data_IF_924499101395
#
_entry.id   IF_924499101395
#
_cell.length_a   1.000
_cell.length_b   1.000
_cell.length_c   1.000
_cell.angle_alpha   90.00
_cell.angle_beta   90.00
_cell.angle_gamma   90.00
#
_symmetry.space_group_name_H-M   'P 1'
#
loop_
_entity.id
_entity.type
_entity.pdbx_description
1 polymer ?
#
# COMPACT_ATOMS: atom_id res chain seq x y z
N UNK A 1 6.07 -1.87 -35.52
CA UNK A 1 5.14 -2.48 -35.55
C UNK A 1 6.24 -3.50 -34.97
N UNK A 2 5.79 -3.82 -33.59
CA UNK A 2 7.02 -4.99 -32.96
C UNK A 2 6.07 -6.05 -32.83
N UNK A 3 6.15 -7.45 -33.13
CA UNK A 3 5.62 -8.71 -33.22
C UNK A 3 5.82 -9.08 -31.56
N UNK A 4 4.91 -8.64 -30.59
CA UNK A 4 4.91 -9.20 -29.20
C UNK A 4 4.20 -10.61 -28.92
N UNK A 5 5.23 -11.51 -28.85
CA UNK A 5 4.63 -12.53 -28.88
C UNK A 5 4.23 -13.01 -27.76
N UNK A 6 2.50 -12.98 -27.16
CA UNK A 6 2.13 -12.82 -25.98
C UNK A 6 2.54 -13.30 -24.94
N UNK A 7 3.01 -15.10 -25.65
CA UNK A 7 3.87 -16.19 -24.46
C UNK A 7 5.16 -15.44 -23.62
N UNK A 8 5.74 -14.56 -24.70
CA UNK A 8 7.18 -14.01 -23.69
C UNK A 8 6.55 -12.63 -23.25
N UNK A 9 5.59 -11.74 -23.01
CA UNK A 9 5.04 -10.47 -22.46
C UNK A 9 4.46 -10.99 -20.80
N UNK A 10 3.58 -12.06 -21.18
CA UNK A 10 2.92 -12.92 -20.01
C UNK A 10 4.09 -13.41 -19.06
N UNK A 11 5.11 -14.29 -19.34
CA UNK A 11 5.90 -14.79 -18.90
C UNK A 11 7.19 -13.39 -18.44
N UNK A 12 7.16 -12.90 -18.83
CA UNK A 12 7.82 -11.68 -18.23
C UNK A 12 6.97 -10.93 -17.36
N UNK A 13 5.17 -10.77 -17.66
CA UNK A 13 4.75 -10.16 -16.34
C UNK A 13 4.64 -10.87 -15.21
N UNK A 14 4.45 -12.08 -15.32
CA UNK A 14 4.54 -13.35 -14.16
C UNK A 14 5.54 -13.21 -13.88
N UNK A 15 6.92 -13.01 -14.50
CA UNK A 15 8.06 -12.74 -13.89
C UNK A 15 8.38 -11.36 -13.19
N UNK A 16 7.65 -10.38 -13.37
CA UNK A 16 7.16 -8.46 -13.28
C UNK A 16 7.16 -8.86 -11.74
N UNK A 17 6.15 -9.94 -11.42
CA UNK A 17 5.50 -9.27 -10.06
C UNK A 17 6.05 -10.33 -9.34
N UNK A 18 7.05 -11.56 -9.24
CA UNK A 18 7.74 -12.21 -8.92
C UNK A 18 9.20 -11.62 -8.44
N UNK A 19 9.21 -10.53 -9.10
CA UNK A 19 10.27 -9.22 -9.00
C UNK A 19 9.04 -7.70 -8.26
N UNK A 20 8.48 -7.82 -8.25
CA UNK A 20 7.83 -6.91 -7.20
C UNK A 20 8.33 -7.81 -5.25
N UNK A 21 8.24 -8.47 -5.39
CA UNK A 21 9.23 -8.90 -4.84
C UNK A 21 10.85 -8.77 -4.01
N UNK A 22 10.95 -7.80 -5.46
CA UNK A 22 12.48 -7.16 -5.29
C UNK A 22 12.34 -5.20 -4.88
N UNK A 23 11.22 -4.71 -4.72
CA UNK A 23 10.96 -3.69 -4.20
C UNK A 23 10.84 -3.70 -2.71
N UNK A 24 12.04 -4.26 -2.10
CA UNK A 24 12.60 -3.79 -0.82
C UNK A 24 11.88 -2.88 -0.32
N UNK A 25 11.40 -1.97 -0.16
CA UNK A 25 11.46 -0.85 0.38
C UNK A 25 10.04 -0.18 0.76
N UNK A 26 8.85 -0.90 1.17
CA UNK A 26 7.78 -0.82 1.74
C UNK A 26 7.62 -0.29 3.22
N UNK A 27 7.97 -0.27 3.92
CA UNK A 27 7.80 -0.12 5.47
C UNK A 27 6.96 1.33 5.74
N UNK A 28 7.63 2.37 5.48
CA UNK A 28 7.94 3.42 6.25
C UNK A 28 6.18 4.61 6.54
N UNK A 29 5.79 4.04 5.53
CA UNK A 29 4.52 6.01 5.48
C UNK A 29 3.35 5.49 4.87
N UNK A 30 2.84 4.46 5.13
CA UNK A 30 1.19 3.74 5.94
C UNK A 30 0.60 3.81 7.17
N UNK A 31 2.07 4.30 7.67
CA UNK A 31 2.32 4.15 9.54
C UNK A 31 2.35 4.99 10.08
N UNK A 32 2.18 6.85 9.71
CA UNK A 32 1.74 7.84 10.51
C UNK A 32 1.77 9.16 9.94
N UNK A 33 0.33 9.47 10.64
CA UNK A 33 -0.33 11.24 10.50
C UNK A 33 -0.95 12.01 11.71
N UNK A 34 0.13 11.55 12.73
CA UNK A 34 -0.32 11.99 14.05
C UNK A 34 0.40 12.45 14.88
N UNK A 35 1.28 13.51 14.60
CA UNK A 35 2.31 14.08 14.96
C UNK A 35 2.03 15.02 16.29
N UNK A 36 0.96 15.51 16.54
CA UNK A 36 0.65 16.28 17.80
C UNK A 36 0.26 15.65 18.90
N UNK A 37 -0.52 14.49 18.58
CA UNK A 37 -1.01 13.46 19.45
C UNK A 37 -0.18 12.71 20.09
N UNK A 38 0.62 12.27 18.92
CA UNK A 38 1.95 11.32 19.73
C UNK A 38 3.12 12.20 20.84
N UNK A 39 3.04 13.51 20.37
CA UNK A 39 4.14 14.51 21.36
C UNK A 39 2.94 14.03 23.06
N UNK A 40 1.42 14.21 23.04
CA UNK A 40 1.21 14.45 24.06
C UNK A 40 1.17 13.04 24.95
N UNK A 41 1.16 11.87 24.17
CA UNK A 41 0.72 10.38 24.69
C UNK A 41 2.51 10.65 25.25
N UNK A 42 3.58 11.01 24.34
CA UNK A 42 5.30 10.82 25.15
C UNK A 42 5.90 11.89 26.23
N UNK A 43 4.73 12.66 26.67
CA UNK A 43 4.78 13.67 27.65
C UNK A 43 3.42 12.81 28.61
N UNK A 44 2.68 12.38 28.70
CA UNK A 44 1.46 12.13 29.82
C UNK A 44 2.47 11.26 30.67
N UNK A 45 2.41 11.44 32.35
CA UNK A 45 3.47 10.52 33.09
C UNK A 45 2.12 9.43 33.34
N UNK A 46 0.69 9.31 32.86
CA UNK A 46 0.21 8.46 33.39
C UNK A 46 -0.73 7.83 32.41
N UNK A 47 -0.36 7.27 31.22
CA UNK A 47 -0.39 6.95 30.14
C UNK A 47 -1.49 5.67 30.51
N UNK A 48 -2.72 5.31 29.82
CA UNK A 48 -3.84 4.45 30.35
C UNK A 48 -4.04 4.24 28.98
N UNK A 49 -4.94 2.96 28.61
CA UNK A 49 -5.53 2.58 27.17
C UNK A 49 -6.31 3.46 27.32
N UNK A 50 -6.72 3.69 27.70
CA UNK A 50 -8.00 4.63 27.35
C UNK A 50 -7.99 6.01 27.03
N UNK A 51 -7.27 6.64 27.47
CA UNK A 51 -6.74 7.88 27.13
C UNK A 51 -5.85 7.87 25.99
N UNK A 52 -4.99 6.96 25.46
CA UNK A 52 -4.16 6.44 24.40
C UNK A 52 -5.25 6.36 23.21
N UNK A 53 -6.50 5.30 23.35
CA UNK A 53 -7.03 5.31 22.23
C UNK A 53 -8.40 6.44 22.10
N UNK A 54 -8.46 7.44 22.92
CA UNK A 54 -9.19 8.47 22.37
C UNK A 54 -8.07 9.33 21.82
N UNK A 55 -6.95 9.57 22.66
CA UNK A 55 -6.15 10.47 21.82
C UNK A 55 -6.05 9.69 20.22
N UNK A 56 -5.49 8.80 19.85
CA UNK A 56 -5.71 8.23 18.30
C UNK A 56 -7.04 8.15 17.84
N UNK A 57 -7.91 8.21 18.08
CA UNK A 57 -9.46 8.53 17.22
C UNK A 57 -9.86 10.09 17.16
N UNK A 58 -9.09 10.68 18.11
CA UNK A 58 -9.28 12.29 18.03
C UNK A 58 -8.22 12.70 16.61
N UNK A 59 -7.10 11.88 16.25
CA UNK A 59 -6.49 12.29 14.89
C UNK A 59 -7.30 12.62 14.07
N UNK A 60 -6.95 13.73 12.73
CA UNK A 60 -7.50 13.99 12.04
C UNK A 60 -7.44 13.00 10.71
N UNK A 61 -6.52 12.11 11.23
CA UNK A 61 -6.63 11.35 9.99
C UNK A 61 -7.41 9.88 10.49
N UNK A 62 -7.69 8.93 9.65
CA UNK A 62 -8.62 7.55 9.47
C UNK A 62 -7.98 6.61 10.20
N UNK A 63 -6.80 6.25 9.73
CA UNK A 63 -6.45 4.87 9.95
C UNK A 63 -6.58 4.12 11.56
N UNK A 64 -6.17 5.00 12.63
CA UNK A 64 -6.89 4.27 13.88
C UNK A 64 -8.34 3.97 14.00
N UNK A 65 -8.85 4.57 13.66
CA UNK A 65 -10.71 4.76 13.31
C UNK A 65 -10.71 3.75 12.45
N UNK A 66 -10.17 3.55 11.62
CA UNK A 66 -10.74 1.89 10.55
C UNK A 66 -9.77 0.92 11.32
N UNK A 67 -8.43 0.94 12.02
CA UNK A 67 -8.32 0.07 12.71
C UNK A 67 -9.02 -0.45 13.59
N UNK A 68 -9.74 0.35 14.53
CA UNK A 68 -10.70 -0.28 15.83
C UNK A 68 -11.85 -0.64 15.11
N UNK A 69 -11.90 -0.04 13.83
CA UNK A 69 -13.49 -1.25 13.52
C UNK A 69 -13.46 -2.54 12.84
N UNK A 70 -12.16 -2.58 11.96
CA UNK A 70 -11.96 -3.63 10.90
C UNK A 70 -11.31 -4.67 11.68
N UNK A 71 -10.27 -4.24 12.54
CA UNK A 71 -9.26 -5.22 13.32
C UNK A 71 -9.69 -4.91 14.96
N UNK A 72 -10.33 -4.77 16.15
CA UNK A 72 -10.27 -4.66 16.63
C UNK A 72 -9.71 -5.15 18.13
N UNK A 73 -9.45 -6.30 17.91
CA UNK A 73 -8.44 -6.88 18.39
C UNK A 73 -7.08 -6.26 18.18
N UNK A 74 -6.72 -6.39 17.13
CA UNK A 74 -5.01 -5.88 17.18
C UNK A 74 -4.96 -4.21 17.69
N UNK A 75 -6.09 -3.59 17.23
CA UNK A 75 -6.02 -2.09 17.50
C UNK A 75 -5.82 -2.11 19.10
N UNK A 76 -6.28 -3.46 19.96
CA UNK A 76 -6.18 -3.35 21.22
C UNK A 76 -5.21 -3.43 21.59
N UNK A 77 -4.49 -4.49 20.83
CA UNK A 77 -3.02 -4.55 20.91
C UNK A 77 -1.68 -3.40 20.76
N UNK A 78 -1.99 -2.57 19.93
CA UNK A 78 -1.15 -1.17 19.59
C UNK A 78 -1.54 -0.79 20.48
N UNK A 79 -2.91 -0.27 21.16
CA UNK A 79 -2.88 0.65 22.15
C UNK A 79 -2.01 0.12 23.26
N UNK A 80 -1.96 -1.06 23.58
CA UNK A 80 -1.32 -1.87 25.09
C UNK A 80 0.27 -1.41 24.49
N UNK A 81 0.74 -1.54 23.64
CA UNK A 81 2.21 -1.21 23.22
C UNK A 81 2.56 0.17 22.83
N UNK A 82 1.52 0.88 22.56
CA UNK A 82 2.13 2.13 23.04
C UNK A 82 1.99 3.13 24.37
N UNK A 83 1.03 1.57 25.07
CA UNK A 83 1.17 2.13 26.42
C UNK A 83 2.08 1.48 27.19
N UNK A 84 2.92 0.89 26.89
CA UNK A 84 3.99 0.58 27.50
C UNK A 84 5.39 1.23 27.00
N UNK A 85 5.48 1.58 25.64
CA UNK A 85 6.79 2.35 25.07
C UNK A 85 6.16 4.16 26.25
N UNK A 86 4.63 4.47 25.95
CA UNK A 86 4.88 5.66 26.80
C UNK A 86 5.25 5.59 28.24
N UNK A 87 5.04 4.32 29.12
CA UNK A 87 5.09 4.07 30.44
C UNK A 87 6.70 4.47 30.72
N UNK A 88 7.46 3.76 29.82
CA UNK A 88 9.08 3.39 29.49
C UNK A 88 10.22 4.86 29.16
N UNK A 89 8.64 5.52 29.33
CA UNK A 89 9.43 7.59 29.15
C UNK A 89 9.93 7.21 27.68
N UNK A 90 9.38 6.56 26.91
CA UNK A 90 9.67 6.60 25.40
C UNK A 90 9.79 7.93 24.88
N UNK A 91 10.45 8.67 24.76
CA UNK A 91 10.61 9.86 23.64
C UNK A 91 9.58 9.62 22.69
N UNK A 92 8.96 10.79 22.39
CA UNK A 92 8.05 10.75 20.68
C UNK A 92 8.50 9.50 19.77
N UNK A 93 9.97 9.96 19.20
CA UNK A 93 10.56 9.13 18.71
C UNK A 93 9.98 7.78 18.43
N UNK A 94 10.07 7.41 19.83
CA UNK A 94 9.51 5.63 20.07
C UNK A 94 8.68 5.40 19.84
N UNK A 95 7.46 6.37 20.53
CA UNK A 95 6.49 6.28 20.43
C UNK A 95 5.86 6.23 18.72
N UNK A 96 6.33 7.01 18.06
CA UNK A 96 6.31 6.90 16.66
C UNK A 96 6.47 5.34 15.87
N UNK A 97 7.96 5.50 15.96
CA UNK A 97 8.32 4.23 15.24
C UNK A 97 7.44 3.19 16.04
N UNK A 98 6.98 2.38 17.21
CA UNK A 98 6.57 1.51 17.46
C UNK A 98 5.43 1.56 17.21
N UNK A 99 4.13 2.74 16.58
CA UNK A 99 3.68 2.99 15.45
C UNK A 99 3.50 2.42 14.31
N UNK A 100 4.37 2.90 13.73
CA UNK A 100 4.94 2.73 12.30
C UNK A 100 5.16 1.35 12.30
N UNK A 101 5.82 0.71 13.25
CA UNK A 101 6.04 -0.69 13.26
C UNK A 101 4.74 -1.68 13.24
N UNK A 102 4.22 -1.52 14.09
CA UNK A 102 2.81 -1.97 14.19
C UNK A 102 1.72 -2.23 13.19
N UNK A 103 1.32 -0.91 12.31
CA UNK A 103 0.88 -0.94 11.39
C UNK A 103 1.65 -1.64 10.14
N UNK A 104 3.07 -1.76 10.01
CA UNK A 104 3.66 -2.84 8.85
C UNK A 104 3.60 -3.89 9.41
N UNK A 105 3.89 -4.57 11.03
CA UNK A 105 3.55 -5.77 11.22
C UNK A 105 2.32 -6.19 11.02
N UNK A 106 0.99 -5.94 10.97
CA UNK A 106 -0.14 -5.99 10.80
C UNK A 106 -0.75 -5.80 9.33
N UNK A 107 -0.29 -5.13 8.57
CA UNK A 107 0.13 -5.65 7.09
C UNK A 107 0.64 -6.64 6.37
N UNK A 108 1.79 -6.75 6.78
CA UNK A 108 2.44 -8.53 6.58
C UNK A 108 1.51 -9.56 6.96
N UNK A 109 1.40 -9.22 8.15
CA UNK A 109 0.46 -10.56 8.90
C UNK A 109 -1.01 -11.33 8.45
N UNK A 110 -1.18 -9.71 7.43
CA UNK A 110 -2.64 -10.03 6.92
C UNK A 110 -2.44 -9.93 5.33
N UNK A 111 -1.29 -10.05 4.98
CA UNK A 111 -1.00 -9.30 3.37
C UNK A 111 -1.99 -10.90 2.50
N UNK A 112 -1.50 -12.30 2.97
CA UNK A 112 -2.01 -13.45 2.16
C UNK A 112 -3.56 -12.88 2.38
N UNK A 113 -4.14 -12.85 3.09
CA UNK A 113 -5.97 -12.68 3.14
C UNK A 113 -6.22 -11.46 2.03
N UNK A 114 -5.78 -10.69 1.29
CA UNK A 114 -5.85 -9.97 0.28
C UNK A 114 -6.08 -10.80 -1.33
N UNK A 115 -5.59 -11.88 -0.81
CA UNK A 115 -5.91 -13.13 -1.97
C UNK A 115 -7.49 -13.30 -2.29
N UNK A 116 -8.16 -13.42 -0.84
CA UNK A 116 -9.39 -13.30 -1.01
C UNK A 116 -10.59 -12.46 -0.86
N UNK A 117 -9.92 -10.85 -1.34
CA UNK A 117 -10.68 -10.29 -1.08
C UNK A 117 -11.39 -9.66 -1.96
N UNK A 118 -12.89 -9.49 -1.68
CA UNK A 118 -14.04 -9.31 -2.73
C UNK A 118 -13.81 -8.06 -3.96
N UNK A 119 -13.58 -8.39 -5.17
CA UNK A 119 -13.49 -7.03 -5.83
C UNK A 119 -13.31 -5.59 -6.21
N UNK A 120 -15.10 -5.41 -4.98
CA UNK A 120 -15.12 -3.60 -5.13
C UNK A 120 -14.26 -3.41 -3.72
N UNK A 121 -13.45 -4.14 -3.08
CA UNK A 121 -12.51 -3.67 -1.44
C UNK A 121 -11.16 -3.19 -2.27
N UNK A 122 -10.79 -4.41 -3.82
CA UNK A 122 -9.70 -4.84 -3.78
C UNK A 122 -9.35 -3.58 -4.97
N UNK A 123 -10.38 -3.38 -5.62
CA UNK A 123 -10.51 -1.54 -6.28
C UNK A 123 -10.65 -0.74 -5.96
N UNK A 124 -11.20 -0.86 -5.10
CA UNK A 124 -11.02 0.66 -3.88
C UNK A 124 -9.74 0.60 -3.52
N UNK A 125 -8.88 -0.24 -3.17
CA UNK A 125 -7.67 -0.36 -2.09
C UNK A 125 -6.51 0.43 -3.41
N UNK A 126 -7.02 -0.92 -4.65
CA UNK A 126 -5.79 -0.21 -5.63
C UNK A 126 -5.95 1.31 -6.40
N UNK A 127 -7.46 1.78 -6.44
CA UNK A 127 -7.86 2.97 -6.90
C UNK A 127 -7.50 4.23 -5.73
N UNK A 128 -6.87 4.08 -4.18
CA UNK A 128 -6.24 4.81 -3.48
C UNK A 128 -5.00 4.70 -4.02
N UNK A 129 -4.18 3.93 -4.08
CA UNK A 129 -2.75 3.85 -4.45
C UNK A 129 -2.33 4.63 -5.80
N UNK A 130 -3.51 4.32 -6.63
CA UNK A 130 -3.09 5.26 -7.81
C UNK A 130 -3.44 6.73 -7.79
N UNK A 131 -4.13 7.10 -6.97
CA UNK A 131 -4.22 8.72 -6.36
C UNK A 131 -3.32 9.06 -5.73
N UNK A 132 -2.96 8.20 -4.98
CA UNK A 132 -1.32 8.88 -3.73
C UNK A 132 -0.62 8.64 -5.25
N UNK A 133 -0.11 7.39 -6.14
CA UNK A 133 0.76 7.79 -7.22
C UNK A 133 0.85 9.13 -8.02
N UNK A 134 -0.74 9.36 -8.01
CA UNK A 134 -0.58 10.46 -8.71
C UNK A 134 -0.57 11.94 -8.61
N UNK A 135 -1.24 11.70 -6.95
CA UNK A 135 -0.70 13.06 -6.13
C UNK A 135 1.17 12.85 -6.46
N UNK A 136 1.55 12.19 -6.12
CA UNK A 136 3.44 12.32 -6.18
C UNK A 136 3.43 12.41 -7.28
N UNK A 137 3.17 11.97 -8.44
CA UNK A 137 3.40 12.73 -10.09
C UNK A 137 3.09 13.94 -10.16
N UNK A 138 1.98 14.87 -9.69
CA UNK A 138 1.94 16.56 -9.50
C UNK A 138 2.49 17.09 -8.69
N UNK A 139 3.05 16.73 -7.54
CA UNK A 139 3.42 17.37 -6.65
C UNK A 139 5.43 17.23 -6.68
N UNK A 140 5.75 16.28 -7.01
CA UNK A 140 7.15 16.34 -6.92
C UNK A 140 7.88 15.96 -8.22
N UNK A 141 9.26 15.91 -8.14
CA UNK A 141 10.14 15.71 -9.21
C UNK A 141 9.79 14.34 -10.15
N UNK A 142 10.02 14.15 -11.46
CA UNK A 142 10.43 12.92 -11.95
C UNK A 142 10.79 11.90 -11.70
N UNK A 143 12.45 12.33 -11.11
CA UNK A 143 13.11 11.94 -10.63
C UNK A 143 12.79 11.49 -9.14
N UNK A 144 12.11 12.30 -7.89
CA UNK A 144 11.71 11.83 -6.93
C UNK A 144 10.77 10.41 -6.97
N UNK A 145 9.68 11.24 -8.04
CA UNK A 145 8.40 10.02 -8.21
C UNK A 145 9.33 8.63 -8.78
N UNK A 146 10.06 8.60 -9.31
CA UNK A 146 10.78 7.62 -9.60
C UNK A 146 11.75 6.43 -8.69
N UNK A 147 12.12 7.20 -8.23
CA UNK A 147 12.48 6.79 -6.90
C UNK A 147 11.22 6.50 -5.65
N UNK A 148 10.02 7.17 -6.04
CA UNK A 148 9.23 6.62 -4.78
C UNK A 148 8.78 5.32 -4.98
N UNK A 149 8.43 4.93 -6.51
CA UNK A 149 8.05 3.95 -7.21
C UNK A 149 8.81 2.36 -6.88
N UNK A 150 10.28 2.73 -7.39
CA UNK A 150 11.25 1.95 -6.70
C UNK A 150 11.90 1.81 -5.41
N UNK A 151 11.28 2.85 -4.86
CA UNK A 151 11.96 2.84 -3.42
C UNK A 151 10.97 3.01 -1.90
N UNK A 152 9.79 2.86 -2.55
CA UNK A 152 8.67 3.59 -1.77
C UNK A 152 8.28 5.12 -0.92
N UNK A 153 7.96 5.49 -0.51
CA UNK A 153 7.72 6.62 0.36
C UNK A 153 8.85 7.30 1.20
N UNK A 154 9.92 6.42 1.57
CA UNK A 154 11.08 7.30 2.40
C UNK A 154 11.66 8.16 0.88
N UNK A 155 11.34 7.99 -0.22
CA UNK A 155 11.77 8.69 -1.38
C UNK A 155 11.32 10.37 -1.48
N UNK A 156 10.15 10.50 0.05
CA UNK A 156 9.29 10.90 -0.44
C UNK A 156 9.53 12.67 0.83
N UNK A 157 9.78 13.41 0.78
CA UNK A 157 9.78 14.85 1.83
C UNK A 157 8.27 14.72 2.42
N UNK A 158 7.59 14.32 2.96
CA UNK A 158 6.55 14.11 3.55
C UNK A 158 6.20 15.13 4.70
N UNK A 159 5.84 16.67 4.46
CA UNK A 159 5.44 17.34 5.15
C UNK A 159 4.50 18.40 4.74
N UNK A 160 3.89 17.87 3.85
CA UNK A 160 2.28 18.10 3.10
C UNK A 160 1.61 17.60 3.31
N UNK A 161 0.24 18.45 4.23
CA UNK A 161 -0.62 17.60 4.71
C UNK A 161 -1.86 16.54 4.20
N UNK A 162 -1.70 17.34 2.39
CA UNK A 162 -2.32 16.71 1.23
C UNK A 162 -1.78 14.94 1.42
N UNK A 163 -0.45 15.15 1.07
CA UNK A 163 0.02 13.79 0.77
C UNK A 163 -0.16 13.11 2.09
N UNK A 164 0.19 13.46 2.90
CA UNK A 164 -0.41 12.63 4.27
C UNK A 164 -1.44 11.76 4.39
N UNK A 165 -2.77 12.95 3.93
CA UNK A 165 -4.51 12.18 3.51
C UNK A 165 -4.51 11.31 2.50
N UNK A 166 -4.04 11.98 1.51
CA UNK A 166 -3.60 10.37 0.59
C UNK A 166 -2.85 9.32 0.81
N UNK A 167 -1.87 9.34 2.00
CA UNK A 167 -1.47 7.88 2.42
C UNK A 167 -2.32 7.55 3.63
N UNK A 168 -3.14 8.15 4.23
CA UNK A 168 -4.03 7.56 5.27
C UNK A 168 -4.96 6.66 4.43
N UNK A 169 -5.74 7.48 3.37
CA UNK A 169 -6.66 7.30 2.36
C UNK A 169 -6.40 5.74 1.91
N UNK A 170 -5.37 5.61 1.60
CA UNK A 170 -4.48 4.03 1.00
C UNK A 170 -4.52 3.31 1.90
N UNK A 171 -4.10 3.61 3.21
CA UNK A 171 -3.65 3.21 4.53
C UNK A 171 -5.21 2.26 4.68
N UNK A 172 -5.94 3.10 5.31
CA UNK A 172 -7.67 2.75 5.07
C UNK A 172 -8.14 1.68 3.94
N UNK A 173 -7.90 2.48 3.23
CA UNK A 173 -8.93 1.35 1.84
C UNK A 173 -8.19 -0.10 1.99
N UNK A 174 -6.81 -0.25 2.35
CA UNK A 174 -6.17 -1.57 2.42
C UNK A 174 -6.58 -2.17 3.59
N UNK A 175 -6.57 -1.68 4.54
CA UNK A 175 -7.44 -2.41 6.06
C UNK A 175 -8.67 -2.63 5.79
N UNK A 176 -9.27 -2.02 5.39
CA UNK A 176 -10.78 -2.43 4.55
C UNK A 176 -10.78 -3.35 3.92
N UNK A 177 -10.28 -3.62 2.71
CA UNK A 177 -10.01 -4.69 1.95
C UNK A 177 -9.21 -5.72 3.09
N UNK A 178 -8.84 -5.77 3.64
CA UNK A 178 -7.88 -6.98 4.38
C UNK A 178 -9.03 -7.46 5.58
N UNK A 179 -10.01 -6.57 5.80
CA UNK A 179 -11.21 -7.29 6.89
C UNK A 179 -12.61 -7.66 6.20
N UNK A 180 -12.61 -6.75 4.83
CA UNK A 180 -13.15 -7.47 3.82
C UNK A 180 -13.09 -9.23 3.51
N UNK A 181 -11.95 -9.05 3.08
CA UNK A 181 -11.17 -10.61 3.00
C UNK A 181 -11.29 -11.53 4.03
N UNK A 182 -11.22 -11.36 5.16
CA UNK A 182 -11.20 -11.88 6.13
C UNK A 182 -12.53 -12.56 5.80
N UNK A 183 -13.80 -12.01 6.11
CA UNK A 183 -15.51 -12.45 5.77
C UNK A 183 -15.87 -12.75 4.69
N UNK A 184 -15.40 -12.68 3.46
CA UNK A 184 -15.42 -12.61 1.83
C UNK A 184 -15.95 -14.65 1.82
N UNK A 185 -15.22 -15.33 2.41
CA UNK A 185 -15.72 -16.97 1.99
C UNK A 185 -15.03 -17.25 0.76
N UNK A 186 -14.33 -16.13 -0.08
CA UNK A 186 -13.91 -16.15 -1.31
C UNK A 186 -12.91 -17.27 -0.89
N UNK A 187 -12.27 -17.96 -2.50
CA UNK A 187 -11.18 -18.69 -2.17
C UNK A 187 -9.73 -17.47 -2.83
N UNK A 188 -9.17 -17.87 -1.58
CA UNK A 188 -7.26 -17.21 -2.34
C UNK A 188 -6.75 -17.66 -3.22
N UNK A 189 -6.74 -16.67 -4.15
CA UNK A 189 -6.38 -17.30 -6.12
C UNK A 189 -5.29 -16.59 -5.99
N UNK A 190 -4.05 -16.62 -6.31
CA UNK A 190 -2.84 -15.69 -7.39
C UNK A 190 -3.42 -15.91 -8.60
N UNK A 191 -2.99 -14.44 -9.53
CA UNK A 191 -3.44 -14.47 -10.71
C UNK A 191 -2.18 -15.03 -11.39
N UNK A 192 -3.09 -15.88 -12.51
CA UNK A 192 -2.36 -16.93 -13.34
C UNK A 192 -1.99 -16.46 -14.82
N UNK A 193 -1.27 -17.26 -15.85
CA UNK A 193 -0.55 -16.69 -16.82
C UNK A 193 -2.32 -16.20 -17.66
N UNK A 194 -3.32 -16.58 -17.41
CA UNK A 194 -4.55 -16.14 -18.34
C UNK A 194 -4.75 -14.78 -17.99
N UNK A 195 -4.77 -14.43 -16.58
CA UNK A 195 -4.86 -13.32 -16.24
C UNK A 195 -4.00 -12.18 -16.27
N UNK A 196 -2.55 -12.69 -16.29
CA UNK A 196 -1.27 -11.52 -16.43
C UNK A 196 -1.47 -11.43 -18.05
N UNK A 197 -2.30 -12.40 -18.89
CA UNK A 197 -2.11 -12.09 -20.68
C UNK A 197 -3.78 -11.11 -20.61
N UNK A 198 -4.38 -10.65 -19.91
CA UNK A 198 -4.94 -9.72 -19.76
C UNK A 198 -4.74 -8.62 -19.30
N UNK A 199 -3.85 -7.78 -18.33
CA UNK A 199 -3.26 -7.28 -17.93
C UNK A 199 -2.43 -6.80 -18.97
N UNK A 200 -1.57 -7.50 -19.37
CA UNK A 200 -0.71 -6.93 -20.74
C UNK A 200 -1.51 -5.98 -21.36
N UNK A 201 -2.21 -7.03 -22.12
CA UNK A 201 -3.07 -6.97 -23.13
C UNK A 201 -4.01 -4.84 -23.02
N UNK A 202 -4.37 -5.36 -21.56
CA UNK A 202 -4.98 -3.65 -21.04
C UNK A 202 -3.47 -2.66 -21.16
N UNK A 203 -2.97 -3.48 -20.37
CA UNK A 203 -1.95 -1.93 -20.46
C UNK A 203 -1.17 -1.51 -21.50
N UNK A 204 -0.84 -2.36 -22.85
CA UNK A 204 -0.63 -2.28 -24.33
C UNK A 204 -1.90 -0.97 -24.47
N UNK A 205 -2.64 -1.61 -24.28
CA UNK A 205 -3.71 -0.64 -24.95
C UNK A 205 -4.02 0.43 -24.26
N UNK A 206 -3.42 0.80 -23.33
CA UNK A 206 -3.00 1.95 -22.45
C UNK A 206 -2.29 2.79 -22.83
N UNK A 207 -1.52 2.18 -23.41
CA UNK A 207 0.11 3.09 -24.75
C UNK A 207 1.20 2.70 -23.49
N UNK A 208 1.13 1.74 -22.82
CA UNK A 208 2.26 1.08 -22.22
C UNK A 208 3.21 0.37 -22.95
N UNK A 209 4.73 -0.01 -23.07
CA UNK A 209 5.49 -0.23 -24.05
C UNK A 209 6.11 -1.21 -23.25
N UNK A 210 6.96 -2.48 -23.88
CA UNK A 210 7.29 -3.27 -23.47
C UNK A 210 9.00 -2.83 -22.42
N UNK A 211 9.86 -1.60 -22.98
CA UNK A 211 10.32 -0.69 -22.48
C UNK A 211 9.68 -0.24 -20.66
N UNK A 212 9.06 0.25 -20.97
CA UNK A 212 8.02 0.09 -19.63
C UNK A 212 7.86 -0.70 -18.51
N UNK A 213 7.08 -1.82 -18.91
CA UNK A 213 7.27 -3.01 -18.45
C UNK A 213 8.29 -3.53 -17.38
N UNK A 214 9.35 -3.74 -18.59
CA UNK A 214 10.86 -4.51 -18.17
C UNK A 214 11.43 -2.85 -17.26
N UNK A 215 11.19 -2.37 -17.18
CA UNK A 215 11.59 -0.92 -16.01
C UNK A 215 10.28 -0.98 -14.95
N UNK A 216 9.39 -1.38 -14.65
CA UNK A 216 8.28 -1.91 -13.52
C UNK A 216 9.37 -3.00 -13.39
N UNK A 217 9.08 -4.24 -14.14
CA UNK A 217 9.36 -5.07 -12.91
C UNK A 217 11.19 -5.35 -12.42
N UNK A 218 12.18 -3.87 -13.17
CA UNK A 218 13.52 -4.10 -12.77
C UNK A 218 13.68 -3.36 -11.35
N UNK A 219 12.77 -2.24 -11.18
CA UNK A 219 12.65 -1.39 -10.40
C UNK A 219 13.80 -0.41 -10.70
N UNK A 220 13.54 0.08 -12.07
CA UNK A 220 14.68 0.81 -12.83
C UNK A 220 14.27 2.24 -12.31
N UNK A 221 14.89 2.79 -11.35
CA UNK A 221 14.60 4.24 -11.41
C UNK A 221 15.17 5.09 -12.31
N UNK A 222 16.20 5.02 -12.89
CA UNK A 222 16.69 5.33 -13.41
C UNK A 222 16.11 5.48 -15.02
N UNK A 223 15.67 4.70 -15.13
CA UNK A 223 14.31 4.71 -16.68
C UNK A 223 13.30 6.16 -16.27
N UNK A 224 13.85 7.22 -16.75
CA UNK A 224 12.92 8.38 -17.21
C UNK A 224 11.30 8.37 -16.74
N UNK A 225 10.54 7.53 -17.51
CA UNK A 225 9.36 7.32 -17.34
C UNK A 225 8.71 6.23 -16.56
N UNK A 226 9.59 5.62 -15.42
CA UNK A 226 8.97 4.69 -14.51
C UNK A 226 7.68 5.22 -13.54
N UNK A 227 7.89 6.14 -12.73
CA UNK A 227 6.64 6.63 -12.32
C UNK A 227 4.71 6.73 -13.31
N UNK A 228 5.29 7.23 -14.57
CA UNK A 228 4.10 7.25 -15.04
C UNK A 228 3.59 5.88 -15.73
N UNK A 229 4.90 4.89 -15.69
CA UNK A 229 4.37 3.26 -16.19
C UNK A 229 3.97 2.83 -15.22
N UNK A 230 4.29 2.59 -13.93
CA UNK A 230 3.43 2.25 -12.84
C UNK A 230 1.98 2.59 -12.54
N UNK A 231 1.85 4.18 -13.50
CA UNK A 231 0.37 4.69 -12.91
C UNK A 231 -0.37 3.77 -13.92
N UNK A 232 -0.20 3.55 -15.06
CA UNK A 232 -0.22 2.98 -16.41
C UNK A 232 -1.09 1.29 -15.74
N UNK A 233 0.17 0.74 -15.41
CA UNK A 233 -0.08 -0.33 -14.79
C UNK A 233 -1.24 -0.77 -13.93
N UNK A 234 -2.00 0.27 -12.83
CA UNK A 234 -2.71 0.30 -12.00
C UNK A 234 -3.61 0.59 -12.91
N UNK A 235 -3.87 1.48 -13.41
CA UNK A 235 -4.82 2.10 -14.59
C UNK A 235 -5.51 0.60 -15.05
N UNK A 236 -4.64 -0.02 -15.87
CA UNK A 236 -4.54 -1.35 -16.56
C UNK A 236 -5.14 -2.39 -15.54
N UNK A 237 -4.75 -2.69 -14.54
CA UNK A 237 -5.28 -3.40 -13.65
C UNK A 237 -6.55 -3.33 -13.49
N UNK A 238 -6.73 -2.17 -13.11
CA UNK A 238 -8.26 -1.30 -12.95
C UNK A 238 -9.13 -1.60 -13.73
N UNK A 239 -8.54 -1.80 -14.89
CA UNK A 239 -9.63 -2.02 -16.67
C UNK A 239 -10.45 -3.83 -16.59
N UNK A 240 -9.57 -4.37 -16.15
CA UNK A 240 -9.26 -5.75 -16.36
C UNK A 240 -10.96 -6.09 -15.80
N UNK A 241 -12.28 -6.44 -16.11
CA UNK A 241 -13.23 -6.99 -15.48
C UNK A 241 -13.33 -8.40 -15.47
N UNK A 242 -14.14 -8.76 -14.33
CA UNK A 242 -14.47 -10.23 -13.92
C UNK A 242 -13.35 -10.53 -12.77
N UNK A 243 -13.28 -12.11 -12.91
CA UNK A 243 -12.70 -13.17 -11.93
C UNK A 243 -11.20 -13.08 -12.66
N UNK A 244 -10.97 -12.74 -13.48
CA UNK A 244 -9.04 -12.16 -13.50
C UNK A 244 -8.72 -11.11 -13.11
N UNK A 245 -9.70 -9.77 -13.77
CA UNK A 245 -9.57 -8.49 -12.80
C UNK A 245 -9.61 -8.64 -11.43
N UNK A 246 -10.37 -9.12 -10.79
CA UNK A 246 -10.04 -9.37 -9.31
C UNK A 246 -8.47 -10.02 -8.82
N UNK A 247 -8.45 -11.37 -9.49
CA UNK A 247 -7.01 -11.84 -9.39
C UNK A 247 -5.80 -11.01 -9.82
N UNK A 248 -6.24 -10.33 -10.55
CA UNK A 248 -5.27 -9.58 -10.76
C UNK A 248 -4.85 -8.31 -9.20
N UNK A 249 -6.00 -7.55 -9.14
CA UNK A 249 -5.65 -6.43 -8.36
C UNK A 249 -5.82 -6.98 -6.88
N UNK A 250 -6.22 -8.32 -6.82
CA UNK A 250 -5.77 -8.68 -4.72
C UNK A 250 -4.35 -9.71 -5.37
N UNK A 251 -3.72 -9.93 -6.57
CA UNK A 251 -2.53 -10.33 -6.49
C UNK A 251 -1.60 -9.11 -6.21
N UNK A 252 -1.76 -7.61 -6.80
CA UNK A 252 -0.93 -6.44 -6.89
C UNK A 252 -0.91 -6.15 -5.24
N UNK A 253 -2.37 -6.06 -4.59
CA UNK A 253 -2.42 -5.46 -3.11
C UNK A 253 -1.69 -6.58 -2.33
N UNK A 254 -1.58 -7.97 -2.65
CA UNK A 254 -1.01 -8.58 -1.35
C UNK A 254 0.72 -8.68 -1.68
N UNK A 255 1.15 -8.04 -2.87
CA UNK A 255 2.55 -7.60 -2.99
C UNK A 255 2.81 -6.29 -2.65
N UNK A 256 1.76 -5.27 -3.03
CA UNK A 256 1.95 -3.97 -1.90
C UNK A 256 1.74 -3.77 -0.18
N UNK A 257 1.62 -5.50 0.04
CA UNK A 257 0.97 -5.66 1.51
C UNK A 257 2.12 -6.16 2.00
N UNK A 258 2.95 -7.49 1.04
CA UNK A 258 4.25 -7.80 1.48
C UNK A 258 5.49 -7.62 1.87
N UNK A 259 5.63 -6.33 0.95
CA UNK A 259 6.96 -6.00 0.47
C UNK A 259 6.74 -4.45 1.32
#
# INVERSE_FOLDING_TARGET
MANWKCTTAAAVAAAAIGSLVLVKALPWVLGFAGGKYLYQMATDRTPTAAGISEQLQQQEFQLFRALKQELPEDYDKLVQKLVAVAKSRGGYEQVRDASMATVVDLRHRYASLLRSAPDGSASGALHAQLDMLNHVMTGESAVTCNRYVASGPIALTVNDHEMMAAMDKAAVALFHAIATAKNSGLPAVEAGDGDWEMLVTAFIAAGGTQGDMEAIVSSNQDYKDLCPAFAKLLEAALSVEGEPGRHIRTTLLYELASN
#
